data_IF_538241497730
#
_entry.id   IF_538241497730
#
_cell.length_a   1.000
_cell.length_b   1.000
_cell.length_c   1.000
_cell.angle_alpha   90.00
_cell.angle_beta   90.00
_cell.angle_gamma   90.00
#
_symmetry.space_group_name_H-M   'P 1'
#
loop_
_entity.id
_entity.type
_entity.pdbx_description
1 polymer ?
#
# COMPACT_ATOMS: atom_id res chain seq x y z
N UNK A 1 -5.21 3.89 -3.23
CA UNK A 1 -3.57 4.28 -2.96
C UNK A 1 -3.14 4.96 -4.36
N UNK A 2 -2.39 6.02 -4.05
CA UNK A 2 -1.54 6.57 -5.21
C UNK A 2 -0.49 7.10 -4.43
N UNK A 3 1.08 6.62 -5.23
CA UNK A 3 2.12 6.71 -4.67
C UNK A 3 3.38 7.22 -5.71
N UNK A 4 4.19 8.09 -5.67
CA UNK A 4 4.73 8.17 -6.99
C UNK A 4 6.45 8.76 -6.12
N UNK A 5 7.05 7.89 -6.79
CA UNK A 5 8.93 8.85 -6.60
C UNK A 5 9.80 9.19 -7.92
N UNK A 6 11.17 10.31 -7.65
CA UNK A 6 11.24 10.39 -8.85
C UNK A 6 12.13 9.04 -9.20
N UNK A 7 12.24 8.49 -10.24
CA UNK A 7 12.88 7.63 -11.01
C UNK A 7 14.36 7.87 -11.00
N UNK A 8 14.80 8.92 -10.85
CA UNK A 8 16.32 10.07 -10.94
C UNK A 8 16.74 9.22 -9.53
N UNK A 9 17.82 8.42 -9.64
CA UNK A 9 18.63 8.25 -8.29
C UNK A 9 19.80 9.70 -7.91
N UNK A 10 19.93 9.54 -7.04
CA UNK A 10 21.10 10.61 -6.19
C UNK A 10 22.41 11.27 -7.33
N UNK A 11 22.84 9.62 -7.66
CA UNK A 11 23.95 9.84 -8.51
C UNK A 11 23.81 9.93 -10.08
N UNK A 12 22.46 10.54 -10.43
CA UNK A 12 21.78 10.63 -11.80
C UNK A 12 21.30 9.76 -12.73
N UNK A 13 21.36 8.80 -11.89
CA UNK A 13 20.96 7.05 -12.94
C UNK A 13 19.44 7.36 -13.08
N UNK A 14 19.17 7.26 -14.41
CA UNK A 14 17.39 7.07 -14.31
C UNK A 14 17.03 5.70 -14.44
N UNK A 15 16.20 5.46 -13.46
CA UNK A 15 15.23 3.98 -13.84
C UNK A 15 14.07 3.80 -14.70
N UNK A 16 14.63 3.34 -15.70
CA UNK A 16 13.93 3.21 -17.00
C UNK A 16 13.06 1.47 -17.45
N UNK A 17 13.58 0.63 -16.03
CA UNK A 17 12.68 -0.50 -16.63
C UNK A 17 13.18 -1.14 -14.97
N UNK A 18 11.69 -2.16 -14.65
CA UNK A 18 11.70 -3.05 -13.56
C UNK A 18 10.51 -2.47 -12.76
N UNK A 19 10.54 -2.83 -11.20
CA UNK A 19 9.98 -2.55 -10.18
C UNK A 19 10.20 -2.37 -8.75
N UNK A 20 9.77 -1.81 -8.51
CA UNK A 20 9.47 -1.23 -7.21
C UNK A 20 8.82 -2.37 -6.13
N UNK A 21 9.60 -3.01 -5.34
CA UNK A 21 8.44 -4.05 -4.29
C UNK A 21 7.83 -3.73 -3.33
N UNK A 22 6.62 -3.36 -2.41
CA UNK A 22 6.24 -2.86 -1.55
C UNK A 22 5.47 -4.21 -0.92
N UNK A 23 5.67 -4.38 0.71
CA UNK A 23 5.00 -5.88 0.72
C UNK A 23 3.53 -4.69 1.56
N UNK A 24 2.66 -5.79 1.33
CA UNK A 24 1.14 -5.35 1.87
C UNK A 24 0.63 -5.83 2.23
N UNK A 25 0.46 -5.83 4.18
CA UNK A 25 -0.73 -6.61 4.75
C UNK A 25 -1.75 -5.94 4.96
N UNK A 26 -3.14 -6.60 4.58
CA UNK A 26 -4.23 -6.17 4.36
C UNK A 26 -4.71 -7.06 5.86
N UNK A 27 -5.51 -6.30 6.99
CA UNK A 27 -6.61 -6.81 7.61
C UNK A 27 -7.70 -5.97 8.28
N UNK A 28 -9.16 -7.26 8.07
CA UNK A 28 -10.39 -6.88 8.45
C UNK A 28 -10.67 -7.23 9.47
N UNK A 29 -11.40 -6.36 10.49
CA UNK A 29 -12.26 -6.55 11.11
C UNK A 29 -13.98 -6.26 10.85
N UNK A 30 -14.93 -6.83 11.32
CA UNK A 30 -16.56 -6.88 11.53
C UNK A 30 -16.89 -5.99 12.37
N UNK A 31 -16.20 -4.96 12.50
CA UNK A 31 -16.19 -3.90 13.65
C UNK A 31 -16.05 -2.53 13.78
N UNK A 32 -17.03 -1.41 14.54
CA UNK A 32 -17.03 -0.24 14.15
C UNK A 32 -17.70 0.09 15.36
N UNK A 33 -17.05 0.65 16.73
CA UNK A 33 -15.64 0.97 16.89
C UNK A 33 -15.08 -0.07 17.00
N UNK A 34 -14.05 -0.33 17.15
CA UNK A 34 -12.75 -1.80 16.65
C UNK A 34 -12.55 -1.96 18.66
N UNK A 35 -12.69 -2.98 19.31
CA UNK A 35 -12.69 -3.64 20.89
C UNK A 35 -11.52 -4.11 21.19
N UNK A 36 -11.19 -5.52 19.59
CA UNK A 36 -9.73 -6.07 19.90
C UNK A 36 -8.63 -5.56 18.60
N UNK A 37 -7.57 -6.60 19.01
CA UNK A 37 -6.37 -6.12 18.47
C UNK A 37 -6.42 -7.38 16.61
N UNK A 38 -7.49 -8.58 17.32
CA UNK A 38 -7.28 -9.09 16.17
C UNK A 38 -7.35 -8.49 14.80
N UNK A 39 -6.78 -9.49 14.09
CA UNK A 39 -6.76 -8.76 11.92
C UNK A 39 -7.55 -10.13 12.02
N UNK A 40 -8.78 -9.87 11.48
CA UNK A 40 -8.67 -11.28 10.30
C UNK A 40 -7.74 -10.85 8.35
N UNK A 41 -7.43 -12.01 7.70
CA UNK A 41 -6.76 -11.56 6.66
C UNK A 41 -7.66 -11.39 5.70
N UNK A 42 -7.79 -9.57 5.11
CA UNK A 42 -8.25 -9.64 3.72
C UNK A 42 -8.02 -10.34 2.73
N UNK A 43 -8.98 -11.00 2.10
CA UNK A 43 -9.28 -11.65 1.22
C UNK A 43 -10.32 -11.26 -0.10
N UNK A 44 -8.98 -10.69 -1.61
CA UNK A 44 -10.34 -9.95 -2.29
C UNK A 44 -11.09 -11.05 -2.86
N UNK A 45 -12.25 -10.37 -3.72
CA UNK A 45 -13.51 -10.83 -3.87
C UNK A 45 -14.01 -11.15 -2.81
N UNK A 46 -13.87 -10.81 -1.52
CA UNK A 46 -14.97 -11.54 -0.17
C UNK A 46 -14.99 -9.98 0.16
N UNK A 47 -13.95 -9.31 0.83
CA UNK A 47 -13.40 -8.12 1.60
C UNK A 47 -13.54 -6.64 0.83
N UNK A 48 -12.65 -7.19 -0.54
CA UNK A 48 -12.86 -5.61 -1.16
C UNK A 48 -12.43 -6.54 -2.64
N UNK A 49 -12.49 -5.75 -3.75
CA UNK A 49 -12.05 -5.83 -5.44
C UNK A 49 -10.89 -5.07 -5.10
N UNK A 50 -10.39 -4.85 -6.05
CA UNK A 50 -8.70 -4.37 -6.40
C UNK A 50 -8.92 -3.97 -7.44
N UNK A 51 -8.90 -2.30 -8.34
CA UNK A 51 -8.40 -2.28 -9.23
C UNK A 51 -6.94 -1.75 -9.68
N UNK A 52 -5.97 -2.33 -10.54
CA UNK A 52 -4.68 -1.56 -10.65
C UNK A 52 -4.86 -0.55 -11.91
N UNK A 53 -4.63 0.76 -11.81
CA UNK A 53 -4.11 1.96 -12.33
C UNK A 53 -3.14 2.22 -13.24
N UNK A 54 -1.80 1.81 -12.02
CA UNK A 54 -0.73 2.10 -12.43
C UNK A 54 0.10 1.31 -11.74
N UNK A 55 1.32 0.68 -11.73
CA UNK A 55 1.88 -0.59 -10.92
C UNK A 55 0.62 -2.25 -11.16
N UNK A 56 1.30 -3.15 -10.17
CA UNK A 56 0.53 -3.96 -10.17
C UNK A 56 0.45 -4.62 -8.61
N UNK A 57 -0.38 -5.78 -8.51
CA UNK A 57 -0.67 -6.38 -7.12
C UNK A 57 -0.40 -7.81 -6.76
N UNK A 58 0.39 -8.29 -6.58
CA UNK A 58 0.41 -9.80 -6.27
C UNK A 58 -0.60 -10.51 -5.43
N UNK A 59 -1.89 -11.01 -5.53
CA UNK A 59 -2.44 -11.86 -5.01
C UNK A 59 -1.76 -13.07 -4.79
N UNK A 60 -1.76 -13.74 -3.19
CA UNK A 60 -1.93 -15.34 -3.21
C UNK A 60 -2.72 -16.29 -4.09
N UNK A 61 -2.52 -16.83 -4.62
CA UNK A 61 -3.81 -17.91 -5.46
C UNK A 61 -3.71 -18.75 -4.53
N UNK A 62 -3.58 -18.96 -3.41
CA UNK A 62 -3.91 -20.26 -2.08
C UNK A 62 -5.16 -19.52 -1.40
N UNK A 63 -4.88 -18.35 -1.28
CA UNK A 63 -5.11 -17.58 -0.08
C UNK A 63 -6.19 -16.21 -0.21
N UNK A 64 -6.46 -15.79 -1.22
CA UNK A 64 -6.55 -14.64 -2.62
C UNK A 64 -6.33 -13.54 -1.26
N UNK A 65 -4.69 -13.75 -0.26
CA UNK A 65 -4.91 -12.57 0.37
C UNK A 65 -3.85 -11.58 -0.80
N UNK A 66 -3.77 -10.59 -0.49
CA UNK A 66 -2.70 -9.45 -0.78
C UNK A 66 -1.29 -9.53 -0.60
N UNK A 67 -0.24 -9.98 -1.31
CA UNK A 67 0.97 -10.17 -0.61
C UNK A 67 1.78 -9.23 -0.93
N UNK A 68 2.04 -8.70 -2.28
CA UNK A 68 2.71 -7.17 -2.69
C UNK A 68 2.00 -6.59 -3.30
N UNK A 69 2.59 -5.47 -3.87
CA UNK A 69 2.37 -4.52 -4.97
C UNK A 69 3.98 -4.18 -5.42
N UNK A 70 3.64 -3.70 -6.54
CA UNK A 70 4.41 -3.32 -7.19
C UNK A 70 4.29 -1.72 -8.14
N UNK A 71 5.10 -1.25 -7.79
CA UNK A 71 5.16 0.31 -8.64
C UNK A 71 6.17 -0.02 -9.32
N UNK A 72 5.83 0.70 -10.95
CA UNK A 72 6.32 0.29 -12.23
C UNK A 72 7.17 1.52 -12.91
N UNK A 73 8.03 2.03 -13.44
CA UNK A 73 8.49 3.42 -14.08
C UNK A 73 7.63 3.56 -14.67
N UNK A 74 7.23 4.95 -14.87
CA UNK A 74 6.49 5.69 -15.92
C UNK A 74 6.72 7.12 -15.85
N UNK A 75 7.87 7.32 -16.98
CA UNK A 75 8.49 8.84 -17.37
C UNK A 75 9.48 9.09 -16.64
N UNK A 76 9.65 9.74 -15.65
CA UNK A 76 10.78 9.85 -15.00
C UNK A 76 10.62 9.98 -13.35
N UNK A 77 9.58 9.26 -13.37
CA UNK A 77 8.97 8.43 -11.80
C UNK A 77 8.82 7.13 -11.66
N UNK A 78 8.52 6.38 -10.60
CA UNK A 78 8.47 4.95 -10.41
C UNK A 78 6.69 5.29 -9.45
N UNK A 79 5.89 4.73 -10.18
CA UNK A 79 3.98 4.67 -9.82
C UNK A 79 3.54 3.87 -9.77
N UNK A 80 2.97 3.92 -8.69
CA UNK A 80 1.73 3.16 -8.44
C UNK A 80 0.41 3.58 -7.88
N UNK A 81 -0.89 3.44 -8.72
CA UNK A 81 -1.87 3.68 -8.31
C UNK A 81 -2.94 2.84 -8.47
N UNK A 82 -3.26 2.47 -7.24
CA UNK A 82 -4.30 1.02 -6.96
C UNK A 82 -5.70 1.56 -6.00
N UNK A 83 -6.51 1.26 -6.58
CA UNK A 83 -8.09 1.18 -5.85
C UNK A 83 -8.55 0.29 -4.89
N UNK A 84 -8.48 0.47 -3.54
CA UNK A 84 -9.33 -0.84 -2.60
C UNK A 84 -10.94 -0.37 -3.33
N UNK A 85 -11.80 -1.32 -3.29
CA UNK A 85 -13.25 -1.04 -3.29
C UNK A 85 -13.40 -2.03 -2.35
N UNK A 86 -13.85 -1.52 -0.90
CA UNK A 86 -14.52 -2.11 -0.21
C UNK A 86 -15.67 -2.54 -0.57
N UNK A 87 -16.31 -4.24 -0.05
CA UNK A 87 -17.15 -5.08 -0.41
C UNK A 87 -18.15 -5.09 1.08
N UNK A 88 -17.85 -5.23 1.84
CA UNK A 88 -17.61 -5.16 3.61
C UNK A 88 -18.11 -4.13 4.09
N UNK A 89 -19.07 -3.53 5.18
CA UNK A 89 -18.57 -2.74 6.00
C UNK A 89 -17.87 -3.21 7.27
N UNK A 90 -17.09 -2.28 7.94
CA UNK A 90 -15.97 -2.97 8.56
C UNK A 90 -14.64 -2.07 8.79
N UNK A 91 -14.17 -2.59 9.76
CA UNK A 91 -12.85 -1.50 9.39
C UNK A 91 -11.86 -2.49 9.19
N UNK A 92 -10.88 -1.78 7.77
CA UNK A 92 -10.02 -2.16 7.67
C UNK A 92 -8.79 -1.85 7.94
N UNK A 93 -7.23 -2.57 7.64
CA UNK A 93 -6.09 -2.09 8.11
C UNK A 93 -5.45 -2.47 7.03
N UNK A 94 -4.01 -1.07 6.79
CA UNK A 94 -3.40 -1.14 5.62
C UNK A 94 -1.72 -1.13 5.98
N UNK A 95 -0.82 -2.16 6.08
CA UNK A 95 0.44 -1.78 5.90
C UNK A 95 2.04 -2.01 5.24
N UNK A 96 2.14 -1.11 5.08
CA UNK A 96 3.24 -0.96 4.14
C UNK A 96 4.47 -1.76 4.51
N UNK A 97 5.34 -1.87 3.70
CA UNK A 97 6.97 -2.61 3.98
C UNK A 97 7.49 -2.36 2.64
N UNK A 98 7.97 -1.39 2.27
CA UNK A 98 9.06 -0.89 1.48
C UNK A 98 10.76 -2.60 1.02
N UNK A 99 10.77 -3.11 0.36
CA UNK A 99 11.88 -3.70 -0.26
C UNK A 99 12.69 -3.68 -0.93
N UNK A 100 12.84 -3.41 -2.08
CA UNK A 100 13.91 -3.46 -2.97
C UNK A 100 13.12 -3.45 -4.51
N UNK A 101 14.30 -2.28 -5.38
CA UNK A 101 13.74 -2.20 -6.40
C UNK A 101 14.35 -3.46 -7.32
N UNK A 102 13.75 -3.97 -8.11
CA UNK A 102 14.67 -5.06 -9.44
C UNK A 102 14.42 -4.55 -11.13
N UNK A 103 15.53 -4.26 -11.56
CA UNK A 103 15.37 -4.24 -13.02
C UNK A 103 15.88 -5.23 -13.57
N UNK A 104 16.25 -5.66 -14.61
CA UNK A 104 16.31 -6.41 -16.02
C UNK A 104 18.04 -6.95 -15.36
N UNK A 105 18.93 -6.28 -14.86
CA UNK A 105 20.85 -6.44 -14.52
C UNK A 105 20.39 -7.21 -13.37
N UNK A 106 19.04 -7.53 -12.60
CA UNK A 106 18.76 -7.99 -11.36
C UNK A 106 18.37 -7.05 -9.82
N UNK A 107 18.48 -7.65 -9.05
CA UNK A 107 18.15 -6.60 -7.57
C UNK A 107 19.19 -5.46 -7.44
N UNK A 108 18.43 -4.33 -6.94
CA UNK A 108 19.35 -3.27 -6.05
C UNK A 108 19.43 -3.20 -4.80
N UNK A 109 20.40 -3.10 -4.23
CA UNK A 109 19.71 -3.03 -2.65
C UNK A 109 19.09 -1.48 -2.03
N UNK A 110 18.58 -1.06 -3.26
CA UNK A 110 18.22 0.37 -3.07
C UNK A 110 16.79 0.21 -2.83
N UNK A 111 16.35 0.63 -1.58
CA UNK A 111 14.81 0.40 -0.66
C UNK A 111 14.17 1.71 -1.21
N UNK A 112 13.43 2.13 -1.72
CA UNK A 112 12.29 2.80 -2.43
C UNK A 112 11.71 3.58 -0.81
N UNK A 113 11.58 5.39 -0.72
CA UNK A 113 10.61 5.50 0.10
C UNK A 113 9.03 5.92 -0.85
N UNK A 114 8.16 5.60 -0.64
CA UNK A 114 6.95 6.15 -0.72
C UNK A 114 6.40 7.20 0.20
N UNK A 115 5.19 7.91 -0.22
CA UNK A 115 4.51 8.82 0.04
C UNK A 115 2.69 7.87 -0.48
N UNK A 116 1.64 8.46 0.26
CA UNK A 116 0.31 8.01 -0.30
C UNK A 116 -0.74 9.55 -0.08
N UNK A 117 -1.02 9.67 -1.19
CA UNK A 117 -2.02 10.83 -1.77
C UNK A 117 -2.75 11.52 -1.17
N UNK A 118 -3.92 10.26 -0.59
CA UNK A 118 -5.24 10.16 -0.32
C UNK A 118 -5.34 10.07 1.44
N UNK A 119 -5.60 11.24 1.57
CA UNK A 119 -5.84 11.12 2.76
C UNK A 119 -7.13 11.38 4.05
N UNK A 120 -7.94 10.67 3.50
CA UNK A 120 -9.28 10.38 3.97
C UNK A 120 -9.38 9.59 5.27
N UNK A 121 -8.33 9.62 5.97
CA UNK A 121 -7.97 8.38 6.92
C UNK A 121 -7.94 8.71 8.68
N UNK A 122 -8.80 10.66 8.17
CA UNK A 122 -8.10 11.18 9.32
C UNK A 122 -8.94 11.61 10.81
N UNK A 123 -10.20 10.95 10.96
CA UNK A 123 -11.08 11.60 12.01
C UNK A 123 -11.89 10.61 12.82
N UNK A 124 -12.31 9.29 12.19
CA UNK A 124 -12.84 8.41 13.63
C UNK A 124 -12.21 7.04 14.00
N UNK A 125 -10.69 7.67 13.76
CA UNK A 125 -9.77 6.56 14.41
C UNK A 125 -8.52 6.69 14.91
N UNK A 126 -8.34 7.94 15.61
CA UNK A 126 -7.28 8.04 16.05
C UNK A 126 -7.32 6.87 16.88
N UNK A 127 -6.48 6.01 17.73
CA UNK A 127 -6.13 5.04 18.75
C UNK A 127 -5.14 5.75 19.60
N UNK A 128 -5.46 5.74 20.44
CA UNK A 128 -4.48 6.44 21.26
C UNK A 128 -2.96 6.05 21.50
N UNK A 129 -2.56 6.99 21.57
CA UNK A 129 -0.92 6.68 21.46
C UNK A 129 -0.12 6.53 19.97
N UNK A 130 -1.11 6.28 18.69
CA UNK A 130 -1.02 5.62 17.53
C UNK A 130 -1.49 6.94 16.04
N UNK A 131 -1.01 8.34 16.61
CA UNK A 131 -1.22 9.19 15.37
C UNK A 131 -1.07 8.15 14.04
N UNK A 132 -2.36 8.82 13.37
CA UNK A 132 -2.26 8.69 11.82
C UNK A 132 -1.50 9.61 10.81
N UNK A 133 -0.72 9.04 9.88
CA UNK A 133 0.51 9.38 9.57
C UNK A 133 -0.17 10.40 8.55
N UNK A 134 0.77 11.83 8.24
CA UNK A 134 0.53 12.96 7.54
C UNK A 134 0.55 12.57 5.97
N UNK A 135 -0.91 13.54 5.32
CA UNK A 135 -0.29 13.03 3.85
C UNK A 135 0.56 13.34 3.58
N UNK A 136 1.23 12.80 2.47
CA UNK A 136 2.78 13.42 1.74
C UNK A 136 3.95 13.02 2.25
N UNK A 137 4.02 12.72 3.39
CA UNK A 137 5.02 12.72 4.50
C UNK A 137 5.68 10.87 3.76
N UNK A 138 6.41 11.06 2.99
CA UNK A 138 7.54 9.96 2.71
C UNK A 138 8.08 8.97 3.78
N UNK A 139 8.02 7.87 3.64
CA UNK A 139 8.29 6.74 4.67
C UNK A 139 8.43 5.31 4.01
N UNK A 140 9.30 4.42 4.75
CA UNK A 140 9.68 2.97 4.45
C UNK A 140 8.85 2.08 4.65
N UNK A 141 7.84 2.53 6.06
CA UNK A 141 7.16 1.97 6.98
C UNK A 141 6.07 2.83 7.03
N UNK A 142 4.57 1.92 7.28
CA UNK A 142 3.43 2.81 7.20
C UNK A 142 2.06 1.97 7.64
N UNK A 143 1.08 2.27 8.68
CA UNK A 143 0.15 1.87 9.17
C UNK A 143 -1.16 2.27 8.34
N UNK A 144 -1.90 2.36 7.77
CA UNK A 144 -3.42 2.95 7.27
C UNK A 144 -4.48 2.38 8.36
N UNK A 145 -5.58 3.08 9.05
CA UNK A 145 -7.06 2.50 9.56
C UNK A 145 -7.71 3.38 8.86
N UNK A 146 -8.80 2.54 8.03
CA UNK A 146 -10.35 3.10 8.33
C UNK A 146 -11.38 2.35 8.40
N UNK A 147 -12.71 3.10 8.56
CA UNK A 147 -13.62 2.73 8.25
C UNK A 147 -14.74 2.40 7.29
N UNK A 148 -15.36 1.25 6.67
CA UNK A 148 -16.13 1.44 6.21
C UNK A 148 -17.61 1.37 6.11
N UNK A 149 -18.27 1.94 6.13
CA UNK A 149 -20.03 2.24 6.91
C UNK A 149 -20.67 2.09 5.48
N UNK A 150 -22.06 1.85 6.01
CA UNK A 150 -22.98 2.49 5.24
C UNK A 150 -23.10 4.04 4.63
#
# INVERSE_FOLDING_TARGET
MYASIPSILSNGVKIEDGKATIDLYMGYRNEIPVLHTNNEAVIVGTHLNILEEKGSVRISPNTGKIVEVYAHPYGDSIQVAIKFIPLKTGTYVMQFYSKFYEGKRGKTRTVPKFDVENPHWDQLWKIEGHPAPSAKESSYYRNYFFAVTD
#
